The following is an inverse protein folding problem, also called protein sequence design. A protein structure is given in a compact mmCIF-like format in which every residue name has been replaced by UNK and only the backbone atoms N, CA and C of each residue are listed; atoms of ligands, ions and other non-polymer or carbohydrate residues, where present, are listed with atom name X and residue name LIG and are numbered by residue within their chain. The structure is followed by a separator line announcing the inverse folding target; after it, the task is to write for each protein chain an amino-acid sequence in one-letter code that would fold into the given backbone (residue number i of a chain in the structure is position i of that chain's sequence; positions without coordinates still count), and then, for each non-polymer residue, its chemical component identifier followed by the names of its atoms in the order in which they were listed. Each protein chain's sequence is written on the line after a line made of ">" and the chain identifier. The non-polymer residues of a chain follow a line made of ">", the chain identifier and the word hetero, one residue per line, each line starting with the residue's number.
data_IF_378447150544
#
_entry.id   IF_378447150544
#
_cell.length_a   1.000
_cell.length_b   1.000
_cell.length_c   1.000
_cell.angle_alpha   90.00
_cell.angle_beta   90.00
_cell.angle_gamma   90.00
#
_symmetry.space_group_name_H-M   'P 1'
#
loop_
_entity.id
_entity.type
_entity.pdbx_description
1 polymer ?
#
# COMPACT_ATOMS: atom_id res chain seq x y z
N UNK A 1 -21.35 6.77 6.80
CA UNK A 1 -19.95 6.01 6.99
C UNK A 1 -20.76 4.62 6.38
N UNK A 2 -20.36 3.89 5.84
CA UNK A 2 -20.37 2.87 4.28
C UNK A 2 -19.50 1.54 4.60
N UNK A 3 -18.32 1.28 5.53
CA UNK A 3 -17.59 1.27 5.65
C UNK A 3 -17.68 -0.69 5.21
N UNK A 4 -18.37 -1.31 6.14
CA UNK A 4 -18.62 -2.86 6.05
C UNK A 4 -19.82 -3.11 4.82
N UNK A 5 -20.51 -2.37 3.92
CA UNK A 5 -21.25 -1.72 2.66
C UNK A 5 -20.29 -2.04 1.59
N UNK A 6 -19.63 -1.12 1.62
CA UNK A 6 -18.29 -1.09 0.69
C UNK A 6 -17.75 -2.38 0.67
N UNK A 7 -16.90 -2.85 2.32
CA UNK A 7 -16.52 -4.00 1.87
C UNK A 7 -16.88 -5.55 1.83
N UNK A 8 -18.27 -5.03 1.94
CA UNK A 8 -19.05 -6.29 1.91
C UNK A 8 -19.45 -6.42 -0.03
N UNK A 9 -19.20 -5.40 -0.58
CA UNK A 9 -19.61 -5.90 -1.64
C UNK A 9 -17.95 -5.49 -2.62
N UNK A 10 -16.76 -5.56 -2.27
CA UNK A 10 -15.31 -5.87 -2.73
C UNK A 10 -15.32 -7.41 -2.68
N UNK A 11 -14.81 -7.24 -3.99
CA UNK A 11 -14.92 -8.72 -4.67
C UNK A 11 -13.56 -8.93 -4.51
N UNK A 12 -12.90 -10.01 -3.68
CA UNK A 12 -11.16 -10.91 -3.41
C UNK A 12 -10.55 -10.83 -2.89
N UNK A 13 -9.18 -11.07 -2.75
CA UNK A 13 -8.28 -11.28 -1.78
C UNK A 13 -7.09 -10.34 -2.53
N UNK A 14 -6.52 -9.44 -1.96
CA UNK A 14 -4.94 -8.82 -2.08
C UNK A 14 -3.88 -9.60 -1.62
N UNK A 15 -2.75 -9.77 -2.84
CA UNK A 15 -1.70 -10.01 -2.40
C UNK A 15 -0.72 -9.27 -2.80
N UNK A 16 0.22 -8.52 -1.80
CA UNK A 16 1.43 -7.21 -1.77
C UNK A 16 2.51 -8.00 -1.76
N UNK A 17 3.63 -8.00 -2.76
CA UNK A 17 4.54 -8.63 -2.80
C UNK A 17 5.76 -7.52 -2.82
N UNK A 18 7.06 -7.56 -2.66
CA UNK A 18 8.24 -6.94 -2.76
C UNK A 18 9.38 -7.94 -3.45
N UNK A 19 9.55 -8.34 -4.46
CA UNK A 19 10.67 -9.26 -4.95
C UNK A 19 11.86 -8.53 -5.08
N UNK A 20 13.21 -9.23 -4.86
CA UNK A 20 14.48 -8.33 -4.59
C UNK A 20 14.72 -8.70 -6.13
N UNK A 21 15.42 -7.99 -6.28
CA UNK A 21 15.98 -7.65 -8.06
C UNK A 21 17.58 -8.00 -8.20
N UNK A 22 18.11 -8.61 -7.30
CA UNK A 22 19.62 -8.73 -7.31
C UNK A 22 20.28 -9.98 -6.61
N UNK A 23 21.15 -10.61 -6.85
CA UNK A 23 21.35 -11.39 -6.88
C UNK A 23 22.66 -11.80 -5.60
N UNK A 24 22.48 -10.59 -4.53
CA UNK A 24 22.76 -10.64 -3.08
C UNK A 24 21.69 -10.64 -2.32
N UNK A 25 21.47 -11.18 -1.39
CA UNK A 25 19.82 -11.65 -0.81
C UNK A 25 19.45 -11.09 0.36
N UNK A 26 20.83 -11.17 1.46
CA UNK A 26 20.36 -11.38 2.73
C UNK A 26 20.21 -9.56 3.22
N UNK A 27 20.85 -8.82 2.89
CA UNK A 27 20.89 -7.34 3.69
C UNK A 27 19.87 -6.44 3.31
N UNK A 28 19.59 -6.22 2.02
CA UNK A 28 18.55 -6.18 0.61
C UNK A 28 17.25 -6.50 1.28
N UNK A 29 17.00 -7.79 1.80
CA UNK A 29 15.33 -8.65 1.49
C UNK A 29 15.10 -7.89 3.08
N UNK A 30 16.28 -7.95 4.36
CA UNK A 30 15.58 -7.02 5.09
C UNK A 30 15.24 -5.22 5.35
N UNK A 31 15.53 -4.42 4.32
CA UNK A 31 15.35 -2.93 3.88
C UNK A 31 14.51 -3.51 2.64
N UNK A 32 14.28 -3.89 2.04
CA UNK A 32 12.73 -4.06 1.42
C UNK A 32 10.89 -4.30 2.37
N UNK A 33 11.56 -5.67 3.40
CA UNK A 33 10.45 -5.63 4.27
C UNK A 33 10.41 -4.44 5.31
N UNK A 34 11.54 -3.55 5.50
CA UNK A 34 11.02 -2.50 6.57
C UNK A 34 11.09 -1.26 5.48
N UNK A 35 11.09 -1.07 4.13
CA UNK A 35 10.34 0.26 3.56
C UNK A 35 9.18 -0.05 3.57
N UNK A 36 8.69 -1.20 2.71
CA UNK A 36 7.13 -1.92 2.64
C UNK A 36 6.40 -1.95 3.75
N UNK A 37 6.36 -2.06 5.08
CA UNK A 37 5.78 -1.57 5.84
C UNK A 37 5.66 -0.36 6.67
N UNK A 38 6.85 0.27 6.62
CA UNK A 38 7.20 1.76 6.45
C UNK A 38 5.80 2.71 6.17
N UNK A 39 5.81 2.58 4.52
CA UNK A 39 5.29 3.25 4.19
C UNK A 39 3.63 2.64 3.78
N UNK A 40 3.28 1.44 4.19
CA UNK A 40 2.52 0.97 4.39
C UNK A 40 1.02 1.38 5.52
N UNK A 41 2.37 1.84 6.85
CA UNK A 41 1.35 1.99 7.78
C UNK A 41 1.44 3.78 8.31
N UNK A 42 2.65 4.39 6.96
CA UNK A 42 2.54 5.81 6.95
C UNK A 42 1.08 6.15 5.78
N UNK A 43 0.87 5.33 4.82
CA UNK A 43 0.00 5.35 4.04
C UNK A 43 -1.40 5.27 4.63
N UNK A 44 -1.91 4.62 5.52
CA UNK A 44 -2.79 3.89 6.35
C UNK A 44 -3.02 5.04 7.28
N UNK A 45 -2.12 6.07 7.87
CA UNK A 45 -2.44 7.05 8.78
C UNK A 45 -2.77 8.42 8.02
N UNK A 46 -2.70 7.97 6.44
CA UNK A 46 -3.42 9.95 5.66
C UNK A 46 -2.42 9.76 5.21
N UNK A 47 -0.98 9.48 4.93
CA UNK A 47 -0.34 9.92 3.36
C UNK A 47 -0.53 9.56 2.37
N UNK A 48 -1.38 8.19 2.13
CA UNK A 48 -1.80 7.99 0.97
C UNK A 48 -2.98 8.55 0.45
N UNK A 49 -3.47 9.82 1.68
CA UNK A 49 -4.53 9.86 0.81
C UNK A 49 -3.99 11.08 -0.17
N UNK A 50 -4.92 10.55 -1.60
CA UNK A 50 -4.22 11.29 -2.78
C UNK A 50 -5.42 12.29 -3.12
N UNK A 51 -6.40 12.50 -2.97
CA UNK A 51 -7.60 13.28 -3.49
C UNK A 51 -7.63 14.16 -1.84
N UNK A 52 -7.92 13.78 -1.00
CA UNK A 52 -7.98 14.39 0.20
C UNK A 52 -9.23 14.42 0.99
N UNK A 53 -10.44 13.10 0.44
CA UNK A 53 -11.38 13.12 1.03
C UNK A 53 -11.37 11.98 2.29
N UNK A 54 -10.48 12.32 3.00
CA UNK A 54 -10.05 11.16 4.55
C UNK A 54 -10.47 9.95 3.86
N UNK A 55 -10.56 9.18 3.14
CA UNK A 55 -10.86 7.88 2.56
C UNK A 55 -9.08 7.19 1.86
N UNK A 56 -8.98 6.43 2.24
CA UNK A 56 -7.60 5.59 1.64
C UNK A 56 -8.63 4.49 0.77
N UNK A 57 -8.13 4.94 -0.31
CA UNK A 57 -8.62 3.65 -1.09
C UNK A 57 -7.35 2.57 -1.73
N UNK A 58 -7.97 1.36 -2.54
CA UNK A 58 -6.70 0.42 -2.22
C UNK A 58 -5.42 0.46 -3.15
N UNK A 59 -5.72 1.46 -4.46
CA UNK A 59 -5.08 2.12 -5.44
C UNK A 59 -4.22 3.29 -4.96
N UNK A 60 -4.67 4.13 -4.22
CA UNK A 60 -4.56 5.38 -3.62
C UNK A 60 -2.96 4.65 -2.82
N UNK A 61 -3.48 3.42 -1.62
CA UNK A 61 -2.04 3.15 -0.98
C UNK A 61 -1.34 2.45 -1.75
N UNK A 62 -2.09 1.56 -2.73
CA UNK A 62 -0.61 1.21 -3.97
C UNK A 62 0.14 1.88 -4.77
N UNK A 63 -0.14 2.99 -5.10
CA UNK A 63 0.16 3.92 -5.42
C UNK A 63 1.11 4.54 -4.70
N UNK A 64 0.91 5.46 -3.49
CA UNK A 64 1.58 5.81 -2.70
C UNK A 64 3.15 4.87 -2.39
N UNK A 65 2.77 3.49 -1.82
CA UNK A 65 3.62 2.13 -1.37
C UNK A 65 4.57 2.29 -2.82
N UNK A 66 4.21 2.37 -4.06
CA UNK A 66 5.03 2.06 -5.18
C UNK A 66 5.92 3.05 -5.30
N UNK A 67 5.33 4.64 -5.46
CA UNK A 67 6.71 5.65 -5.09
C UNK A 67 7.35 5.44 -4.56
N UNK A 68 6.91 5.52 -3.35
CA UNK A 68 8.16 5.46 -2.03
C UNK A 68 9.28 4.39 -1.64
N UNK A 69 8.48 3.45 -2.36
CA UNK A 69 9.82 1.82 -2.31
C UNK A 69 10.36 2.52 -3.36
N UNK A 70 9.85 2.72 -4.47
CA UNK A 70 11.01 3.07 -6.09
C UNK A 70 12.06 4.12 -5.80
N UNK A 71 11.45 5.02 -4.83
CA UNK A 71 12.29 6.20 -4.49
C UNK A 71 13.18 5.99 -3.85
N UNK A 72 12.74 5.08 -2.16
CA UNK A 72 13.65 4.47 -1.15
C UNK A 72 14.96 3.82 -1.83
N UNK A 73 14.76 3.22 -3.02
CA UNK A 73 15.81 1.72 -3.26
C UNK A 73 16.10 1.73 -4.74
N UNK A 74 15.79 3.03 -5.04
CA UNK A 74 16.62 3.38 -6.29
C UNK A 74 15.92 3.22 -7.59
N UNK A 75 15.16 2.72 -7.44
CA UNK A 75 14.40 1.90 -8.63
C UNK A 75 14.92 0.49 -8.73
N UNK A 76 15.33 -0.14 -8.02
CA UNK A 76 16.05 -1.35 -7.68
C UNK A 76 14.71 -2.13 -7.51
N UNK A 77 13.78 -2.05 -6.59
CA UNK A 77 12.98 -2.98 -6.50
C UNK A 77 11.25 -2.59 -6.95
N UNK A 78 10.30 -2.94 -7.43
CA UNK A 78 9.06 -2.46 -7.90
C UNK A 78 7.62 -3.87 -7.14
N UNK A 79 7.11 -2.92 -6.46
CA UNK A 79 5.95 -3.48 -5.48
C UNK A 79 5.07 -3.69 -6.80
N UNK A 80 4.28 -5.02 -6.39
CA UNK A 80 3.46 -5.21 -7.06
C UNK A 80 2.32 -5.83 -6.18
N UNK A 81 1.21 -5.14 -7.17
CA UNK A 81 -0.25 -6.25 -6.29
C UNK A 81 -0.30 -7.33 -7.03
N UNK A 82 -1.26 -8.26 -6.68
CA UNK A 82 -2.19 -9.23 -7.91
C UNK A 82 -2.90 -10.18 -6.70
N UNK A 83 -3.96 -10.90 -7.25
CA UNK A 83 -5.32 -11.03 -7.33
C UNK A 83 -6.56 -10.39 -8.05
N UNK A 84 -7.40 -10.87 -7.77
CA UNK A 84 -8.91 -10.35 -8.02
C UNK A 84 -9.18 -9.46 -6.42
N UNK A 85 -9.11 -7.93 -6.75
CA UNK A 85 -9.59 -6.85 -6.33
C UNK A 85 -10.07 -6.20 -6.74
N UNK A 86 -10.72 -5.16 -6.29
CA UNK A 86 -11.77 -3.37 -6.17
C UNK A 86 -10.26 -2.65 -5.74
N UNK A 87 -10.23 -1.52 -6.88
CA UNK A 87 -9.46 -0.99 -7.20
C UNK A 87 -9.62 0.05 -5.98
N UNK A 88 -10.86 0.95 -5.78
CA UNK A 88 -12.07 1.13 -4.86
C UNK A 88 -12.29 1.20 -3.52
N UNK A 89 -11.55 -0.67 -3.48
CA UNK A 89 -12.19 -0.51 -2.09
C UNK A 89 -11.40 -0.24 -0.93
N UNK A 90 -12.28 0.61 -0.10
CA UNK A 90 -11.54 1.18 1.31
C UNK A 90 -10.86 0.65 1.50
N UNK A 91 -9.53 0.99 2.10
CA UNK A 91 -8.47 0.72 3.10
C UNK A 91 -8.25 0.63 4.49
N UNK A 92 -8.69 2.39 4.80
CA UNK A 92 -8.54 3.35 5.56
C UNK A 92 -9.32 4.22 5.55
N UNK A 93 -9.19 4.92 6.83
CA UNK A 93 -10.23 6.22 7.24
C UNK A 93 -9.48 6.49 8.60
N UNK A 94 -9.18 8.42 7.87
CA UNK A 94 -8.48 9.06 8.95
C UNK A 94 -9.07 9.84 9.34
N UNK A 95 -9.08 9.56 11.06
CA UNK A 95 -9.79 9.96 11.74
C UNK A 95 -9.09 11.57 12.36
N UNK A 96 -10.25 12.40 12.46
CA UNK A 96 -9.51 13.90 13.31
C UNK A 96 -9.91 13.47 14.67
N UNK A 97 -8.77 13.24 15.86
CA UNK A 97 -8.76 13.54 16.48
C UNK A 97 -9.33 14.57 17.36
N UNK A 98 -10.72 14.97 17.68
CA UNK A 98 -11.25 16.05 18.49
C UNK A 98 -10.88 16.45 19.74
#
# INVERSE_FOLDING_TARGET
>A
MHYYEDLAQSKGGIHLSCPPRAKNIHWKMAGCVKAFFTFLIRGLKGDADADGDQTIVLKELFEYIYKNVREYTGNVQTPMIAGDYDEQMPVGFIREED
#
